data_IF_052053969073
#
_entry.id   IF_052053969073
#
_cell.length_a   1.000
_cell.length_b   1.000
_cell.length_c   1.000
_cell.angle_alpha   90.00
_cell.angle_beta   90.00
_cell.angle_gamma   90.00
#
_symmetry.space_group_name_H-M   'P 1'
#
loop_
_entity.id
_entity.type
_entity.pdbx_description
1 polymer ?
#
# COMPACT_ATOMS: atom_id res chain seq x y z
N UNK A 1 22.04 -10.07 -16.32
CA UNK A 1 21.80 -8.34 -15.79
C UNK A 1 20.16 -8.41 -14.57
N UNK A 2 20.19 -7.95 -13.96
CA UNK A 2 19.55 -7.65 -13.28
C UNK A 2 18.22 -6.48 -13.82
N UNK A 3 17.46 -6.85 -14.01
CA UNK A 3 16.88 -5.25 -14.57
C UNK A 3 16.59 -4.24 -13.32
N UNK A 4 16.36 -2.82 -13.91
CA UNK A 4 16.56 -1.86 -12.47
C UNK A 4 15.21 -2.36 -11.53
N UNK A 5 15.01 -1.69 -10.89
CA UNK A 5 13.95 -1.70 -9.73
C UNK A 5 13.18 -0.49 -10.64
N UNK A 6 12.02 -0.55 -11.58
CA UNK A 6 11.20 0.52 -12.28
C UNK A 6 9.90 0.21 -11.59
N UNK A 7 9.64 1.55 -11.07
CA UNK A 7 7.83 1.88 -10.42
C UNK A 7 7.30 1.35 -11.19
N UNK A 8 5.67 0.88 -11.02
CA UNK A 8 4.65 0.21 -11.66
C UNK A 8 4.21 1.12 -13.21
N UNK A 9 4.13 2.71 -12.78
CA UNK A 9 4.24 3.23 -13.60
C UNK A 9 5.48 3.50 -14.97
N UNK A 10 6.34 3.14 -14.62
CA UNK A 10 7.50 3.04 -15.54
C UNK A 10 7.63 1.36 -16.43
N UNK A 11 6.78 0.55 -16.17
CA UNK A 11 7.17 -0.81 -16.65
C UNK A 11 7.39 -1.64 -15.62
N UNK A 12 7.56 -1.39 -14.66
CA UNK A 12 7.86 -2.26 -13.51
C UNK A 12 6.98 -2.98 -13.04
N UNK A 13 7.44 -4.57 -12.71
CA UNK A 13 6.61 -5.44 -12.40
C UNK A 13 5.56 -5.50 -11.17
N UNK A 14 6.40 -4.42 -10.53
CA UNK A 14 5.92 -4.16 -9.10
C UNK A 14 4.63 -3.18 -8.94
N UNK A 15 3.50 -3.48 -8.50
CA UNK A 15 2.45 -2.31 -8.48
C UNK A 15 2.01 -1.35 -7.54
N UNK A 16 2.87 -1.44 -6.77
CA UNK A 16 3.32 -1.05 -5.37
C UNK A 16 4.51 0.37 -5.20
N UNK A 17 4.10 1.36 -5.18
CA UNK A 17 5.09 2.52 -5.20
C UNK A 17 6.02 2.47 -3.87
N UNK A 18 5.27 2.00 -2.72
CA UNK A 18 6.10 1.83 -1.09
C UNK A 18 5.33 0.92 -0.66
N UNK A 19 5.95 0.53 0.96
CA UNK A 19 5.19 -0.50 1.48
C UNK A 19 6.18 0.34 3.09
N UNK A 20 5.28 0.94 3.74
CA UNK A 20 5.51 1.65 5.30
C UNK A 20 5.37 0.65 6.16
N UNK A 21 6.90 0.02 7.05
CA UNK A 21 6.59 -0.90 7.53
C UNK A 21 6.94 0.11 9.44
N UNK A 22 6.04 -0.32 10.33
CA UNK A 22 5.66 0.34 11.78
C UNK A 22 6.17 -0.32 12.59
N UNK A 23 7.14 -0.56 13.49
CA UNK A 23 6.61 -1.29 14.99
C UNK A 23 6.16 -0.85 15.63
N UNK A 24 4.97 -1.05 15.76
CA UNK A 24 3.82 -1.52 16.86
C UNK A 24 4.19 -2.05 18.25
N UNK A 25 4.14 -1.55 18.95
CA UNK A 25 4.38 -2.20 20.83
C UNK A 25 3.39 -3.34 21.36
N UNK A 26 2.33 -3.30 20.58
CA UNK A 26 0.92 -3.90 20.68
C UNK A 26 0.23 -3.58 22.38
N UNK A 27 -0.53 -4.44 22.73
CA UNK A 27 -1.29 -4.03 24.17
C UNK A 27 -1.70 -5.24 24.70
N UNK A 28 -1.28 -5.63 25.79
CA UNK A 28 -0.88 -6.76 26.56
C UNK A 28 -2.63 -7.16 27.31
N UNK A 29 -2.90 -5.69 27.71
CA UNK A 29 -4.29 -5.91 28.86
C UNK A 29 -5.43 -6.47 27.29
N UNK A 30 -4.86 -5.76 26.06
CA UNK A 30 -5.95 -6.32 24.89
C UNK A 30 -5.59 -7.51 24.94
N UNK A 31 -4.65 -8.78 24.62
CA UNK A 31 -3.45 -9.84 24.10
C UNK A 31 -3.73 -9.42 22.75
N UNK A 32 -3.01 -8.12 22.49
CA UNK A 32 -2.45 -8.30 21.14
C UNK A 32 -0.80 -8.02 21.42
N UNK A 33 0.24 -8.91 20.77
CA UNK A 33 1.81 -8.89 20.80
C UNK A 33 2.12 -7.77 19.94
N UNK A 34 3.63 -8.03 20.53
CA UNK A 34 4.21 -6.67 20.01
C UNK A 34 4.72 -7.24 18.56
N UNK A 35 4.03 -6.39 17.18
CA UNK A 35 3.62 -7.23 15.74
C UNK A 35 4.88 -5.64 14.82
N UNK A 36 5.18 -6.52 13.98
CA UNK A 36 5.25 -5.74 12.57
C UNK A 36 3.91 -5.15 11.71
N UNK A 37 3.76 -3.56 11.61
CA UNK A 37 3.21 -3.54 10.61
C UNK A 37 3.31 -3.16 9.22
N UNK A 38 2.57 -3.47 7.90
CA UNK A 38 2.65 -2.98 6.92
C UNK A 38 1.84 -2.44 6.47
N UNK A 39 1.97 -1.29 5.57
CA UNK A 39 1.10 -0.54 4.51
C UNK A 39 1.23 -0.42 3.39
N UNK A 40 0.67 -0.80 2.99
CA UNK A 40 0.55 -0.52 1.12
C UNK A 40 0.83 0.95 0.53
N UNK A 41 1.46 1.58 -0.62
CA UNK A 41 0.41 2.29 -1.45
C UNK A 41 1.01 2.33 -2.94
N UNK A 42 0.21 2.37 -3.34
CA UNK A 42 -0.16 2.12 -5.18
C UNK A 42 -1.55 1.66 -5.76
N UNK A 43 -2.42 0.71 -4.48
CA UNK A 43 -3.92 -0.08 -5.21
C UNK A 43 -5.12 1.63 -4.97
N UNK A 44 -4.78 2.54 -4.53
CA UNK A 44 -5.22 3.91 -4.32
C UNK A 44 -4.93 4.68 -5.39
N UNK A 45 -5.08 5.33 -5.96
CA UNK A 45 -5.15 6.32 -7.11
C UNK A 45 -3.85 8.12 -5.86
N UNK A 46 -2.50 7.39 -5.61
CA UNK A 46 -2.06 8.25 -4.72
C UNK A 46 -1.97 9.70 -5.79
N UNK A 47 -1.97 9.84 -7.11
CA UNK A 47 -1.07 11.22 -7.89
C UNK A 47 -2.59 11.56 -8.91
N UNK A 48 -3.43 10.99 -8.72
CA UNK A 48 -4.37 11.91 -9.05
C UNK A 48 -4.41 13.02 -10.66
N UNK A 49 -3.46 11.85 -11.41
CA UNK A 49 -3.30 12.61 -12.72
C UNK A 49 -3.89 11.41 -14.07
N UNK A 50 -4.16 10.28 -13.34
CA UNK A 50 -4.52 9.03 -14.74
C UNK A 50 -3.21 8.25 -14.98
N UNK A 51 -1.82 8.55 -13.63
CA UNK A 51 -0.72 7.66 -14.41
C UNK A 51 -0.83 6.27 -14.10
N UNK A 52 -1.57 5.86 -13.49
CA UNK A 52 -1.71 4.72 -13.36
C UNK A 52 -3.47 4.26 -13.55
N UNK A 53 -4.07 4.94 -12.50
CA UNK A 53 -5.37 4.75 -12.09
C UNK A 53 -6.10 5.47 -12.78
N UNK A 54 -6.79 5.02 -14.35
CA UNK A 54 -7.92 5.83 -15.18
C UNK A 54 -8.87 6.48 -14.06
N UNK A 55 -8.85 8.12 -14.64
CA UNK A 55 -10.12 8.90 -14.12
C UNK A 55 -11.37 8.78 -14.54
N UNK A 56 -11.01 8.34 -16.20
CA UNK A 56 -12.12 7.79 -16.85
C UNK A 56 -13.11 6.86 -16.23
N UNK A 57 -12.75 6.02 -15.55
CA UNK A 57 -13.73 5.26 -14.85
C UNK A 57 -14.54 6.15 -13.45
N UNK A 58 -13.94 6.93 -13.47
CA UNK A 58 -14.43 8.12 -12.08
C UNK A 58 -16.08 8.86 -13.28
N UNK A 59 -17.05 9.13 -12.30
CA UNK A 59 -18.07 9.58 -13.14
C UNK A 59 -17.91 11.35 -12.80
N UNK A 60 -16.44 11.55 -13.39
CA UNK A 60 -16.04 12.90 -13.86
C UNK A 60 -16.38 14.10 -11.92
N UNK A 61 -16.88 13.01 -11.00
CA UNK A 61 -17.17 14.07 -9.49
C UNK A 61 -16.52 12.77 -8.90
N UNK A 62 -15.99 14.39 -7.68
CA UNK A 62 -15.19 13.55 -7.10
C UNK A 62 -16.08 12.35 -5.98
N UNK A 63 -16.59 11.64 -6.61
CA UNK A 63 -17.48 10.23 -5.82
C UNK A 63 -17.14 9.28 -6.55
N UNK A 64 -16.38 8.16 -6.08
CA UNK A 64 -16.03 6.91 -6.27
C UNK A 64 -14.63 6.49 -5.40
N UNK A 65 -14.13 5.35 -5.82
CA UNK A 65 -12.83 4.78 -4.73
C UNK A 65 -12.05 5.70 -5.15
N UNK A 66 -10.87 5.85 -5.02
CA UNK A 66 -9.32 5.97 -5.06
C UNK A 66 -8.82 4.85 -5.58
N UNK A 67 -8.47 4.69 -7.21
CA UNK A 67 -7.72 3.82 -7.60
C UNK A 67 -8.98 2.38 -7.43
N UNK A 68 -8.31 1.56 -6.75
CA UNK A 68 -9.10 0.23 -6.71
C UNK A 68 -9.55 0.46 -5.06
N UNK A 69 -9.61 1.32 -4.44
CA UNK A 69 -10.46 1.84 -3.26
C UNK A 69 -9.98 1.79 -1.83
N UNK A 70 -8.63 0.92 -1.65
CA UNK A 70 -8.62 0.23 -0.33
C UNK A 70 -6.51 0.37 -0.79
N UNK A 71 -6.05 0.40 0.57
CA UNK A 71 -4.70 -0.52 0.85
C UNK A 71 -4.63 -1.77 1.18
N UNK A 72 -3.83 -2.45 1.21
CA UNK A 72 -3.34 -3.72 2.12
C UNK A 72 -2.57 -3.30 3.18
N UNK A 73 -2.90 -3.86 4.30
CA UNK A 73 -1.68 -4.10 5.58
C UNK A 73 -1.80 -5.45 6.36
N UNK A 74 -0.61 -5.64 6.33
CA UNK A 74 -0.26 -6.84 7.45
C UNK A 74 0.21 -6.87 8.48
N UNK A 75 -0.33 -7.63 9.94
CA UNK A 75 0.51 -7.99 10.59
C UNK A 75 1.03 -8.74 11.12
N UNK A 76 2.29 -9.04 11.28
CA UNK A 76 3.30 -10.05 11.57
C UNK A 76 4.08 -10.16 12.99
N UNK A 77 3.50 -10.98 13.88
CA UNK A 77 4.13 -10.86 15.11
C UNK A 77 5.78 -11.17 14.94
N UNK A 78 6.03 -9.89 16.22
CA UNK A 78 7.87 -9.54 16.38
C UNK A 78 8.21 -11.26 16.70
N UNK A 79 9.16 -11.78 16.49
CA UNK A 79 10.18 -12.85 16.89
C UNK A 79 10.47 -12.36 18.56
N UNK A 80 9.96 -12.83 19.60
CA UNK A 80 10.82 -12.96 20.87
C UNK A 80 11.98 -13.60 20.49
N UNK A 81 13.20 -12.92 20.49
CA UNK A 81 14.53 -13.48 20.70
C UNK A 81 14.88 -13.83 22.14
#
# INVERSE_FOLDING_TARGET
MKQPYLVARLGGPDPLDYISMYANPGDENRGIPPHWHYISYGLSDLHGDGRVHDHNFRCNTNEGPSGFGFELTFRLKRESV
#
